data_IF_898411632988
#
_entry.id   IF_898411632988
#
_cell.length_a   1.000
_cell.length_b   1.000
_cell.length_c   1.000
_cell.angle_alpha   90.00
_cell.angle_beta   90.00
_cell.angle_gamma   90.00
#
_symmetry.space_group_name_H-M   'P 1'
#
loop_
_entity.id
_entity.type
_entity.pdbx_description
1 polymer ?
#
# COMPACT_ATOMS: atom_id res chain seq x y z
N UNK A 1 0.79 -8.53 6.00
CA UNK A 1 1.75 -8.84 5.37
C UNK A 1 0.52 -9.40 3.85
N UNK A 2 0.42 -8.52 3.04
CA UNK A 2 -0.38 -8.63 2.11
C UNK A 2 0.15 -9.87 1.30
N UNK A 3 1.58 -8.99 0.31
CA UNK A 3 2.31 -9.29 -1.01
C UNK A 3 2.52 -11.10 -0.59
N UNK A 4 3.71 -10.89 0.49
CA UNK A 4 4.04 -12.16 0.43
C UNK A 4 3.30 -13.74 1.52
N UNK A 5 2.33 -13.04 2.01
CA UNK A 5 0.89 -14.61 2.71
C UNK A 5 1.13 -15.56 1.97
N UNK A 6 0.72 -14.94 0.36
CA UNK A 6 -0.20 -16.18 -0.15
C UNK A 6 1.20 -17.46 -1.06
N UNK A 7 2.23 -16.74 -1.18
CA UNK A 7 3.07 -17.75 -1.91
C UNK A 7 3.59 -18.17 -0.44
N UNK A 8 4.18 -17.76 1.08
CA UNK A 8 4.86 -18.30 2.01
C UNK A 8 3.65 -19.38 2.67
N UNK A 9 1.74 -19.68 2.42
CA UNK A 9 1.44 -19.93 3.05
C UNK A 9 1.76 -21.03 2.21
N UNK A 10 1.13 -20.73 0.73
CA UNK A 10 1.51 -21.91 -0.05
C UNK A 10 2.88 -23.36 0.11
N UNK A 11 3.94 -22.36 0.03
CA UNK A 11 5.19 -23.44 0.64
C UNK A 11 5.08 -24.08 1.81
N UNK A 12 4.16 -23.17 3.19
CA UNK A 12 3.94 -23.84 4.83
C UNK A 12 3.25 -24.92 4.54
N UNK A 13 2.23 -24.79 3.59
CA UNK A 13 1.49 -26.38 2.91
C UNK A 13 2.22 -27.57 2.64
N UNK A 14 2.98 -27.34 1.57
CA UNK A 14 3.92 -28.06 0.81
C UNK A 14 4.48 -28.70 1.69
N UNK A 15 5.38 -27.74 2.37
CA UNK A 15 6.59 -28.67 3.50
C UNK A 15 5.58 -29.13 4.87
N UNK A 16 5.06 -29.00 4.93
CA UNK A 16 3.67 -30.22 5.99
C UNK A 16 3.73 -31.42 5.28
N UNK A 17 3.02 -30.89 4.03
CA UNK A 17 2.28 -32.61 3.72
C UNK A 17 3.46 -33.19 3.43
N UNK A 18 5.02 -32.87 3.07
CA UNK A 18 6.41 -33.16 3.23
C UNK A 18 7.09 -34.17 4.32
N UNK A 19 6.72 -33.28 5.34
CA UNK A 19 7.43 -33.37 6.67
C UNK A 19 8.89 -33.21 6.87
N UNK A 20 9.19 -31.84 5.59
CA UNK A 20 10.49 -31.65 5.44
C UNK A 20 10.87 -29.94 6.29
N UNK A 21 11.67 -31.03 7.16
CA UNK A 21 12.44 -29.71 8.39
C UNK A 21 13.39 -28.79 7.60
N UNK A 22 13.75 -29.18 6.53
CA UNK A 22 14.82 -28.26 5.77
C UNK A 22 13.49 -26.70 5.49
N UNK A 23 12.72 -27.45 4.71
CA UNK A 23 11.79 -26.62 4.25
C UNK A 23 10.94 -25.36 5.01
N UNK A 24 10.77 -26.08 6.16
CA UNK A 24 10.56 -25.45 7.86
C UNK A 24 11.65 -23.92 7.99
N UNK A 25 13.01 -24.52 7.98
CA UNK A 25 13.69 -23.50 7.81
C UNK A 25 13.90 -22.52 6.94
N UNK A 26 13.98 -23.08 6.06
CA UNK A 26 14.13 -21.95 5.04
C UNK A 26 12.90 -21.44 4.97
N UNK A 27 11.30 -21.43 5.16
CA UNK A 27 9.85 -20.62 5.03
C UNK A 27 10.33 -19.45 6.25
N UNK A 28 11.11 -20.05 8.09
CA UNK A 28 10.60 -19.15 8.80
C UNK A 28 12.28 -18.06 8.37
N UNK A 29 13.67 -18.38 7.77
CA UNK A 29 14.44 -17.22 7.87
C UNK A 29 13.45 -16.30 6.34
N UNK A 30 12.46 -16.79 5.55
CA UNK A 30 11.90 -15.93 4.57
C UNK A 30 10.99 -14.93 5.31
N UNK A 31 10.29 -15.54 6.14
CA UNK A 31 9.18 -14.79 7.07
C UNK A 31 9.65 -13.69 8.00
N UNK A 32 10.81 -13.92 8.55
CA UNK A 32 11.46 -12.79 8.85
C UNK A 32 12.47 -11.83 8.09
N UNK A 33 12.86 -12.23 6.64
CA UNK A 33 12.92 -11.47 5.73
C UNK A 33 11.83 -10.08 5.55
N UNK A 34 11.30 -10.83 5.55
CA UNK A 34 9.30 -10.12 5.27
C UNK A 34 9.05 -9.38 6.06
N UNK A 35 9.18 -9.66 7.71
CA UNK A 35 8.84 -8.43 8.97
C UNK A 35 9.97 -7.70 8.81
N UNK A 36 11.33 -7.67 8.51
CA UNK A 36 12.26 -6.93 8.78
C UNK A 36 12.00 -5.50 7.79
N UNK A 37 11.29 -6.46 5.76
CA UNK A 37 11.35 -5.52 5.46
C UNK A 37 10.03 -4.79 5.50
N UNK A 38 9.03 -5.25 6.32
CA UNK A 38 7.48 -4.49 6.43
C UNK A 38 8.03 -3.16 7.55
N UNK A 39 9.16 -3.59 8.42
CA UNK A 39 9.05 -3.15 9.68
C UNK A 39 9.87 -1.86 9.16
N UNK A 40 11.40 -1.89 8.37
CA UNK A 40 11.91 -0.99 7.71
C UNK A 40 11.02 0.00 7.11
N UNK A 41 9.73 -0.37 6.04
CA UNK A 41 9.35 0.68 5.36
C UNK A 41 8.23 1.25 6.26
N UNK A 42 7.56 1.03 7.17
CA UNK A 42 6.91 1.29 8.42
C UNK A 42 7.52 2.46 9.17
N UNK A 43 8.69 2.19 9.44
CA UNK A 43 9.73 3.13 10.39
C UNK A 43 10.24 4.47 9.25
N UNK A 44 10.16 4.13 7.50
CA UNK A 44 10.77 5.17 6.81
C UNK A 44 8.76 5.81 6.18
N UNK A 45 8.32 5.58 7.12
CA UNK A 45 6.83 6.16 6.23
C UNK A 45 6.87 7.87 6.32
N UNK A 46 6.92 8.41 5.14
CA UNK A 46 6.91 10.04 4.69
C UNK A 46 5.94 10.63 5.56
N UNK A 47 5.82 11.81 6.25
CA UNK A 47 4.60 12.88 7.05
C UNK A 47 3.35 12.99 5.57
N UNK A 48 2.49 12.50 6.17
CA UNK A 48 1.11 13.11 5.03
C UNK A 48 0.46 14.08 5.36
N UNK A 49 0.53 14.97 4.81
CA UNK A 49 0.02 16.36 4.72
C UNK A 49 -1.31 16.54 3.44
N UNK A 50 -2.14 16.88 3.79
CA UNK A 50 -3.52 16.79 3.08
C UNK A 50 -3.41 18.31 2.69
N UNK A 51 -3.88 18.89 1.77
CA UNK A 51 -4.47 20.66 1.32
C UNK A 51 -5.48 20.73 1.82
N UNK A 52 -5.61 21.66 2.27
CA UNK A 52 -7.17 21.58 3.43
C UNK A 52 -8.27 22.58 1.53
N UNK A 53 -7.48 22.73 0.91
CA UNK A 53 -8.48 23.35 -0.27
C UNK A 53 -9.00 22.61 -1.22
N UNK A 54 -8.28 21.18 -1.18
CA UNK A 54 -8.86 20.45 -1.73
C UNK A 54 -10.60 19.50 -1.22
N UNK A 55 -11.42 19.27 -2.37
CA UNK A 55 -13.04 18.66 -1.77
C UNK A 55 -12.43 17.16 -0.92
N UNK A 56 -11.69 16.28 -1.45
CA UNK A 56 -11.37 14.78 -0.69
C UNK A 56 -10.80 15.57 0.20
N UNK A 57 -9.88 15.94 0.92
CA UNK A 57 -9.98 16.28 2.16
C UNK A 57 -11.05 16.34 3.53
N UNK A 58 -11.91 17.17 2.79
CA UNK A 58 -12.79 16.79 4.07
C UNK A 58 -13.59 15.74 4.04
N UNK A 59 -13.29 14.55 3.41
CA UNK A 59 -13.57 12.73 3.27
C UNK A 59 -12.18 12.37 3.47
N UNK A 60 -11.66 12.70 4.05
CA UNK A 60 -10.15 12.17 4.13
C UNK A 60 -10.65 11.00 5.00
N UNK A 61 -10.89 11.22 6.55
CA UNK A 61 -11.39 9.97 7.69
C UNK A 61 -12.43 9.28 7.00
N UNK A 62 -13.31 9.11 6.18
CA UNK A 62 -14.02 8.41 5.98
C UNK A 62 -13.91 7.84 4.76
N UNK A 63 -12.97 8.17 4.30
CA UNK A 63 -11.88 7.34 2.80
C UNK A 63 -11.26 6.08 3.30
N UNK A 64 -10.78 6.74 4.61
CA UNK A 64 -9.35 5.87 5.27
C UNK A 64 -10.74 5.01 6.11
N UNK A 65 -11.48 4.79 6.50
CA UNK A 65 -11.90 3.94 6.83
C UNK A 65 -12.59 2.76 5.89
N UNK A 66 -13.14 3.56 5.20
CA UNK A 66 -13.76 2.85 3.75
C UNK A 66 -12.35 1.93 3.59
N UNK A 67 -11.21 2.54 3.37
CA UNK A 67 -10.04 1.29 2.22
C UNK A 67 -9.76 0.36 3.62
N UNK A 68 -10.35 0.92 4.93
CA UNK A 68 -10.05 -0.16 5.63
C UNK A 68 -10.83 -2.08 5.95
N UNK A 69 -12.03 -1.12 6.15
CA UNK A 69 -12.80 -2.10 5.96
C UNK A 69 -13.38 -2.85 4.87
N UNK A 70 -13.26 -2.14 3.52
CA UNK A 70 -14.09 -2.51 2.55
C UNK A 70 -12.64 -3.31 1.39
N UNK A 71 -13.29 -4.33 0.85
CA UNK A 71 -12.16 -5.27 -0.06
C UNK A 71 -12.01 -3.85 -1.45
N UNK A 72 -13.41 -3.23 -1.77
CA UNK A 72 -13.67 -2.81 -3.01
C UNK A 72 -14.54 -1.51 -2.53
N UNK A 73 -13.66 -0.21 -3.26
CA UNK A 73 -14.72 1.15 -2.58
C UNK A 73 -14.76 1.27 -4.58
N UNK A 74 -15.80 2.42 -4.17
CA UNK A 74 -16.03 3.42 -5.54
C UNK A 74 -16.12 4.84 -5.10
N UNK A 75 -14.89 5.56 -5.76
CA UNK A 75 -14.74 6.80 -5.20
C UNK A 75 -14.64 7.82 -6.37
N UNK A 76 -16.26 8.44 -6.06
CA UNK A 76 -16.70 9.72 -6.97
C UNK A 76 -16.20 10.95 -7.02
N UNK A 77 -15.92 11.41 -7.87
CA UNK A 77 -15.93 13.74 -7.68
C UNK A 77 -15.68 13.87 -8.79
N UNK A 78 -15.84 14.93 -9.03
CA UNK A 78 -15.16 15.88 -9.71
C UNK A 78 -14.00 16.13 -10.26
N UNK A 79 -14.31 16.43 -11.53
CA UNK A 79 -12.09 16.52 -11.98
C UNK A 79 -11.69 17.86 -11.51
N UNK A 80 -10.43 17.99 -10.69
CA UNK A 80 -10.15 18.63 -9.63
C UNK A 80 -10.06 18.48 -7.79
N UNK A 81 -10.93 17.66 -7.96
CA UNK A 81 -11.36 17.30 -6.82
C UNK A 81 -10.00 16.69 -5.89
N UNK A 82 -8.96 16.60 -6.35
CA UNK A 82 -7.81 16.01 -5.73
C UNK A 82 -7.76 14.44 -5.98
N UNK A 83 -8.71 13.60 -6.62
CA UNK A 83 -8.41 11.98 -6.36
C UNK A 83 -6.81 11.62 -6.61
N UNK A 84 -6.82 11.24 -7.63
CA UNK A 84 -5.61 11.02 -8.51
C UNK A 84 -4.23 11.30 -7.64
N UNK A 85 -4.27 12.53 -7.26
CA UNK A 85 -3.16 13.19 -5.83
C UNK A 85 -3.03 12.95 -4.40
N UNK A 86 -4.15 12.68 -4.06
CA UNK A 86 -4.41 12.36 -2.70
C UNK A 86 -4.72 10.94 -2.80
N UNK A 87 -5.73 10.68 -3.39
CA UNK A 87 -5.75 9.20 -2.77
C UNK A 87 -5.05 7.85 -2.55
N UNK A 88 -4.07 7.86 -3.02
CA UNK A 88 -2.50 7.07 -2.38
C UNK A 88 -1.35 7.60 -1.49
N UNK A 89 -1.96 9.12 -0.78
CA UNK A 89 -1.94 9.27 0.30
C UNK A 89 -2.70 8.75 1.82
N UNK A 90 -3.78 8.78 1.37
CA UNK A 90 -4.95 8.09 1.96
C UNK A 90 -4.39 6.72 1.88
N UNK A 91 -4.62 6.16 1.19
CA UNK A 91 -4.03 4.52 1.39
C UNK A 91 -2.32 4.56 2.34
N UNK A 92 -1.65 4.99 1.98
CA UNK A 92 -0.45 5.33 3.08
C UNK A 92 -1.25 5.47 4.45
N UNK A 93 -1.72 6.48 4.54
CA UNK A 93 -2.52 6.35 6.49
C UNK A 93 -3.32 5.45 6.50
N UNK A 94 -4.08 4.49 5.76
CA UNK A 94 -4.84 3.93 5.77
C UNK A 94 -4.14 2.29 6.04
N UNK A 95 -2.70 2.55 6.03
CA UNK A 95 -1.37 1.17 6.84
C UNK A 95 -1.12 0.06 5.25
N UNK A 96 -1.63 0.99 3.77
CA UNK A 96 -1.46 0.26 2.78
C UNK A 96 0.22 0.62 2.62
N UNK A 97 1.31 -0.42 1.25
CA UNK A 97 1.86 0.13 1.13
C UNK A 97 3.12 -0.09 1.69
N UNK A 98 2.82 -0.42 3.69
CA UNK A 98 3.58 -0.80 4.56
C UNK A 98 4.16 -2.51 3.99
N UNK A 99 2.66 -3.50 3.89
CA UNK A 99 3.01 -4.84 3.72
C UNK A 99 3.19 -4.80 2.18
N UNK A 100 3.41 -4.58 1.12
CA UNK A 100 2.65 -4.45 -0.41
C UNK A 100 2.75 -3.09 -0.71
N UNK A 101 2.69 -2.84 -2.48
CA UNK A 101 2.99 -2.09 -2.97
C UNK A 101 1.21 -1.41 -2.98
N UNK A 102 1.10 0.21 -3.40
CA UNK A 102 0.39 0.65 -3.90
C UNK A 102 0.61 0.82 -5.20
N UNK A 103 -0.57 0.44 -6.12
CA UNK A 103 -0.57 0.57 -7.51
C UNK A 103 -1.19 1.19 -8.29
N UNK A 104 -1.13 2.38 -8.41
CA UNK A 104 -1.74 3.94 -9.21
C UNK A 104 -1.57 4.01 -10.78
N UNK A 105 -2.41 3.67 -11.64
CA UNK A 105 -2.92 3.34 -12.81
C UNK A 105 -3.56 4.55 -13.20
N UNK A 106 -3.20 4.87 -14.84
CA UNK A 106 -3.55 6.04 -15.09
C UNK A 106 -3.64 5.69 -16.67
N UNK A 107 -4.50 6.05 -17.35
CA UNK A 107 -4.73 6.02 -18.77
C UNK A 107 -4.26 6.49 -19.62
N UNK A 108 -3.18 7.85 -19.64
CA UNK A 108 -2.25 8.77 -20.05
C UNK A 108 -0.88 8.26 -19.29
N UNK A 109 0.28 7.99 -20.11
CA UNK A 109 1.14 8.15 -19.43
C UNK A 109 2.11 9.25 -18.93
N UNK A 110 1.89 10.55 -19.88
CA UNK A 110 2.10 12.04 -19.53
C UNK A 110 1.40 12.33 -17.71
N UNK A 111 0.13 11.96 -17.41
CA UNK A 111 -0.80 11.90 -16.16
C UNK A 111 0.37 10.89 -15.04
N UNK A 112 0.50 9.61 -15.42
CA UNK A 112 0.80 8.55 -14.37
C UNK A 112 2.52 9.33 -14.03
N UNK A 113 3.55 9.87 -15.06
CA UNK A 113 4.40 10.33 -14.51
C UNK A 113 4.17 11.90 -14.05
N UNK A 114 3.23 12.90 -14.23
CA UNK A 114 3.04 14.10 -13.98
C UNK A 114 2.78 13.67 -12.35
N UNK A 115 2.08 13.02 -12.25
CA UNK A 115 1.35 12.68 -10.50
C UNK A 115 2.44 11.94 -9.47
N UNK A 116 3.36 11.41 -10.41
CA UNK A 116 4.11 10.23 -9.47
C UNK A 116 5.76 11.50 -8.96
N UNK A 117 5.67 12.20 -10.05
CA UNK A 117 6.70 13.87 -9.62
C UNK A 117 6.16 14.77 -8.58
N UNK A 118 4.78 14.67 -8.66
CA UNK A 118 4.23 15.27 -7.91
C UNK A 118 3.80 15.11 -6.24
N UNK A 119 3.48 13.58 -6.23
CA UNK A 119 3.20 12.89 -5.07
C UNK A 119 4.84 12.83 -4.30
N UNK A 120 6.12 12.56 -5.11
CA UNK A 120 7.51 12.73 -4.54
C UNK A 120 7.68 14.07 -4.03
N UNK A 121 7.57 14.78 -4.57
CA UNK A 121 7.55 16.02 -4.09
C UNK A 121 6.61 16.67 -2.90
N UNK A 122 5.42 16.37 -2.82
CA UNK A 122 4.61 16.39 -1.60
C UNK A 122 4.91 15.93 -0.44
N UNK A 123 5.73 14.44 -0.95
CA UNK A 123 6.32 13.86 0.53
C UNK A 123 7.61 13.97 0.96
N UNK A 124 8.77 14.74 -0.01
CA UNK A 124 9.45 14.82 0.61
C UNK A 124 10.76 13.81 -0.20
N UNK A 125 10.25 12.93 -0.74
CA UNK A 125 10.64 11.82 -1.30
C UNK A 125 11.30 11.62 -2.76
#
# INVERSE_FOLDING_TARGET
>A
MAADRHRLRQRLNRARSANDGAAFDAIARLIETSVATAERRRKTLPSITLPAELPITAHADELIQAIKQHQVIIVAGETGSGKSTQLPKLCLQAGRGVTGIIGHTQPRRVAARSIASRLSSELGT
#
